data_IF_935510330811
#
_entry.id   IF_935510330811
#
_cell.length_a   1.000
_cell.length_b   1.000
_cell.length_c   1.000
_cell.angle_alpha   90.00
_cell.angle_beta   90.00
_cell.angle_gamma   90.00
#
_symmetry.space_group_name_H-M   'P 1'
#
loop_
_entity.id
_entity.type
_entity.pdbx_description
1 polymer ?
#
# COMPACT_ATOMS: atom_id res chain seq x y z
N UNK A 1 4.51 5.47 -20.27
CA UNK A 1 2.71 5.35 -19.69
C UNK A 1 2.54 4.75 -18.70
N UNK A 2 1.57 5.36 -17.93
CA UNK A 2 0.67 4.63 -16.81
C UNK A 2 0.20 3.07 -17.18
N UNK A 3 0.74 2.20 -16.52
CA UNK A 3 0.39 0.60 -16.16
C UNK A 3 -1.02 0.43 -16.37
N UNK A 4 -1.75 1.36 -15.36
CA UNK A 4 -3.53 1.06 -14.72
C UNK A 4 -3.88 1.23 -16.57
N UNK A 5 -4.89 -0.11 -17.01
CA UNK A 5 -5.73 0.36 -18.05
C UNK A 5 -6.40 1.35 -18.06
N UNK A 6 -6.76 2.06 -19.26
CA UNK A 6 -7.62 3.29 -18.93
C UNK A 6 -6.92 4.54 -18.81
N UNK A 7 -5.52 4.26 -17.99
CA UNK A 7 -5.06 5.71 -17.71
C UNK A 7 -3.95 6.01 -18.90
N UNK A 8 -3.88 7.47 -19.35
CA UNK A 8 -3.17 8.33 -20.15
C UNK A 8 -1.97 8.82 -19.76
N UNK A 9 -1.88 8.98 -18.62
CA UNK A 9 -1.18 9.98 -17.52
C UNK A 9 0.69 9.37 -17.88
N UNK A 10 1.42 10.27 -17.80
CA UNK A 10 2.69 10.32 -17.39
C UNK A 10 3.22 9.71 -15.91
N UNK A 11 4.25 8.24 -16.50
CA UNK A 11 4.89 7.99 -15.60
C UNK A 11 5.51 8.88 -14.40
N UNK A 12 5.77 9.00 -13.05
CA UNK A 12 6.61 9.27 -12.60
C UNK A 12 7.56 8.59 -12.20
N UNK A 13 9.09 9.39 -12.64
CA UNK A 13 10.33 8.30 -12.29
C UNK A 13 10.50 7.96 -11.16
N UNK A 14 10.38 8.51 -10.37
CA UNK A 14 10.55 8.59 -8.41
C UNK A 14 9.89 8.20 -8.28
N UNK A 15 8.93 8.37 -7.75
CA UNK A 15 7.71 7.71 -6.59
C UNK A 15 6.66 6.52 -7.72
N UNK A 16 7.03 6.67 -8.83
CA UNK A 16 5.87 6.55 -9.65
C UNK A 16 6.12 4.50 -9.77
N UNK A 17 7.32 4.30 -9.10
CA UNK A 17 7.57 2.64 -8.93
C UNK A 17 6.83 1.95 -7.64
N UNK A 18 5.69 0.73 -7.78
CA UNK A 18 5.23 0.16 -6.93
C UNK A 18 6.31 -1.13 -6.84
N UNK A 19 6.57 -0.79 -5.69
CA UNK A 19 7.25 -2.19 -4.57
C UNK A 19 6.30 -3.83 -4.67
N UNK A 20 5.37 -3.45 -5.16
CA UNK A 20 4.60 -4.92 -4.97
C UNK A 20 4.47 -5.84 -6.16
N UNK A 21 3.99 -5.01 -7.60
CA UNK A 21 4.29 -5.34 -8.71
C UNK A 21 4.62 -5.35 -9.52
N UNK A 22 6.23 -3.99 -9.54
CA UNK A 22 7.23 -3.65 -10.22
C UNK A 22 7.26 -3.12 -11.20
N UNK A 23 6.27 -2.40 -11.14
CA UNK A 23 4.83 -1.38 -12.15
C UNK A 23 5.49 -0.24 -12.15
N UNK A 24 5.60 0.44 -13.21
CA UNK A 24 5.33 2.69 -13.13
C UNK A 24 4.11 3.38 -13.50
N UNK A 25 3.89 3.68 -12.35
CA UNK A 25 2.05 4.55 -12.34
C UNK A 25 2.53 5.97 -12.60
N UNK A 26 1.36 6.54 -12.49
CA UNK A 26 1.63 8.19 -12.58
C UNK A 26 1.17 8.94 -11.35
N UNK A 27 1.05 10.31 -11.15
CA UNK A 27 1.51 10.55 -9.74
C UNK A 27 -0.15 10.58 -9.08
N UNK A 28 -1.47 10.03 -9.64
CA UNK A 28 -2.53 9.85 -9.00
C UNK A 28 -2.72 8.23 -8.53
N UNK A 29 -1.84 7.15 -9.71
CA UNK A 29 -2.12 5.50 -9.37
C UNK A 29 -0.45 5.24 -9.04
N UNK A 30 -0.10 6.14 -8.02
CA UNK A 30 1.02 5.35 -7.38
C UNK A 30 0.60 4.52 -6.46
N UNK A 31 -0.13 4.68 -5.57
CA UNK A 31 -1.03 3.84 -4.63
C UNK A 31 -1.50 2.61 -4.89
N UNK A 32 -0.78 1.16 -4.20
CA UNK A 32 -1.70 -0.05 -4.54
C UNK A 32 -2.81 0.30 -4.87
N UNK A 33 -3.88 0.66 -3.55
CA UNK A 33 -5.70 1.10 -4.08
C UNK A 33 -5.60 1.44 -5.00
N UNK A 34 -4.79 2.50 -6.01
CA UNK A 34 -5.71 3.52 -7.07
C UNK A 34 -5.19 2.46 -8.54
N UNK A 35 -4.35 1.56 -8.24
CA UNK A 35 -3.95 1.04 -9.56
C UNK A 35 -4.18 -0.87 -9.76
N UNK A 36 -5.22 -1.05 -8.66
CA UNK A 36 -5.53 -1.96 -8.18
C UNK A 36 -4.47 -3.37 -8.32
N UNK A 37 -3.50 -3.41 -7.62
CA UNK A 37 -2.39 -4.14 -7.41
C UNK A 37 -2.77 -5.67 -7.27
N UNK A 38 -2.26 -6.29 -8.12
CA UNK A 38 -2.12 -7.97 -7.91
C UNK A 38 -2.13 -8.19 -6.85
N UNK A 39 -1.14 -7.81 -6.08
CA UNK A 39 -0.38 -8.18 -4.63
C UNK A 39 -1.12 -7.21 -3.78
N UNK A 40 -2.49 -7.18 -3.79
CA UNK A 40 -2.95 -5.83 -2.68
C UNK A 40 -3.27 -6.61 -1.74
N UNK A 41 -3.84 -7.93 -2.05
CA UNK A 41 -3.93 -8.76 -0.88
C UNK A 41 -3.11 -9.22 0.24
N UNK A 42 -2.46 -9.67 -0.45
CA UNK A 42 -0.62 -9.58 0.57
C UNK A 42 -0.38 -8.01 1.35
N UNK A 43 -0.34 -7.30 0.58
CA UNK A 43 -0.33 -5.59 0.69
C UNK A 43 -1.15 -5.31 2.02
N UNK A 44 -2.38 -5.69 2.34
CA UNK A 44 -3.80 -5.52 3.36
C UNK A 44 -3.07 -6.46 4.52
N UNK A 45 -2.98 -7.81 4.21
CA UNK A 45 -2.30 -8.65 5.14
C UNK A 45 -1.35 -8.06 6.32
N UNK A 46 -0.06 -7.64 5.49
CA UNK A 46 0.96 -7.21 6.31
C UNK A 46 0.44 -5.90 6.73
N UNK A 47 -0.12 -5.15 6.12
CA UNK A 47 -0.41 -4.05 7.42
C UNK A 47 -1.24 -4.40 8.39
N UNK A 48 -2.10 -5.16 7.88
CA UNK A 48 -3.12 -5.58 9.49
C UNK A 48 -2.39 -6.04 10.31
N UNK A 49 -1.71 -7.22 9.75
CA UNK A 49 -0.86 -7.47 11.37
C UNK A 49 0.51 -7.01 11.98
N UNK A 50 0.45 -5.96 11.64
CA UNK A 50 1.49 -4.73 11.96
C UNK A 50 0.66 -3.78 12.60
N UNK A 51 -0.39 -3.45 12.13
CA UNK A 51 -1.34 -2.88 13.18
C UNK A 51 -1.70 -3.44 14.26
N UNK A 52 -2.07 -4.60 14.03
CA UNK A 52 -2.88 -5.29 15.23
C UNK A 52 -1.81 -5.67 16.02
N UNK A 53 -0.63 -6.06 15.73
CA UNK A 53 0.68 -6.22 16.26
C UNK A 53 1.02 -4.92 17.52
N UNK A 54 0.59 -3.56 16.87
CA UNK A 54 0.81 -2.61 17.79
C UNK A 54 -0.11 -1.78 18.20
N UNK A 55 -1.48 -2.08 17.81
CA UNK A 55 -2.52 -1.81 18.64
C UNK A 55 -2.66 -2.65 19.57
N UNK A 56 -2.49 -4.34 19.84
CA UNK A 56 -2.11 -5.54 20.79
C UNK A 56 -0.96 -5.05 21.95
N UNK A 57 0.13 -4.21 21.51
CA UNK A 57 0.90 -3.80 22.49
C UNK A 57 0.78 -2.18 22.97
N UNK A 58 0.09 -1.37 22.39
CA UNK A 58 -0.05 -0.53 22.87
C UNK A 58 -1.62 -0.07 23.73
N UNK A 59 -2.63 -1.26 24.00
CA UNK A 59 -3.57 -1.84 24.75
C UNK A 59 -3.20 -1.39 26.39
N UNK A 60 -3.87 -0.11 26.66
CA UNK A 60 -3.98 0.41 28.48
C UNK A 60 -4.16 -1.40 29.04
N UNK A 61 -3.32 -1.86 29.31
CA UNK A 61 -3.31 -2.68 30.81
C UNK A 61 -3.65 -1.85 31.99
N UNK A 62 -4.69 -1.95 32.37
CA UNK A 62 -4.65 -1.36 33.94
C UNK A 62 -4.45 -2.30 34.78
N UNK A 63 -3.24 -1.61 35.39
CA UNK A 63 -2.23 -2.47 36.39
C UNK A 63 -2.93 -2.53 37.60
N UNK A 64 -3.47 -3.18 38.13
CA UNK A 64 -4.29 -3.10 39.54
C UNK A 64 -2.79 -3.60 40.51
N UNK A 65 -2.71 -1.83 41.04
CA UNK A 65 -1.63 -2.25 42.17
C UNK A 65 -2.61 -2.46 43.43
#
# INVERSE_FOLDING_TARGET
RCHLEGCNSRVVKIVGHCRYCQFSFCSTHRLPETHNCSNLDFCKQTSFEKNSSKLLREKCVKLKV
#
